data_IF_593871764608
#
_entry.id   IF_593871764608
#
_cell.length_a   1.000
_cell.length_b   1.000
_cell.length_c   1.000
_cell.angle_alpha   90.00
_cell.angle_beta   90.00
_cell.angle_gamma   90.00
#
_symmetry.space_group_name_H-M   'P 1'
#
loop_
_entity.id
_entity.type
_entity.pdbx_description
1 polymer ?
#
# COMPACT_ATOMS: atom_id res chain seq x y z
N UNK A 1 -8.29 27.75 -5.01
CA UNK A 1 -7.35 27.84 -5.60
C UNK A 1 -7.19 26.95 -6.64
N UNK A 2 -6.99 27.86 -7.83
CA UNK A 2 -7.02 27.31 -9.20
C UNK A 2 -5.24 27.32 -9.86
N UNK A 3 -4.99 25.81 -10.43
CA UNK A 3 -3.76 24.94 -10.98
C UNK A 3 -3.12 26.58 -11.61
N UNK A 4 -4.04 27.21 -12.65
CA UNK A 4 -3.73 28.80 -13.30
C UNK A 4 -2.58 29.61 -12.05
N UNK A 5 -3.44 30.03 -10.91
CA UNK A 5 -2.99 30.66 -10.12
C UNK A 5 -1.72 30.15 -9.33
N UNK A 6 -1.83 28.80 -8.74
CA UNK A 6 -0.61 28.40 -8.41
C UNK A 6 0.64 28.25 -9.46
N UNK A 7 0.43 27.96 -10.99
CA UNK A 7 1.71 27.86 -11.65
C UNK A 7 2.07 29.38 -11.87
N UNK A 8 1.20 30.27 -11.91
CA UNK A 8 1.80 31.58 -11.52
C UNK A 8 2.44 32.09 -10.39
N UNK A 9 1.90 32.13 -9.40
CA UNK A 9 2.62 32.33 -8.34
C UNK A 9 4.14 31.55 -8.26
N UNK A 10 4.20 30.61 -8.61
CA UNK A 10 5.40 30.21 -9.23
C UNK A 10 6.30 30.55 -9.88
N UNK A 11 5.57 31.24 -10.77
CA UNK A 11 6.50 31.89 -11.76
C UNK A 11 7.18 33.03 -11.25
N UNK A 12 5.97 33.99 -10.28
CA UNK A 12 6.74 35.50 -9.82
C UNK A 12 7.57 35.56 -8.89
N UNK A 13 8.00 34.24 -8.30
CA UNK A 13 9.11 33.51 -7.30
C UNK A 13 10.03 34.96 -7.63
N UNK A 14 10.97 35.68 -6.90
CA UNK A 14 12.07 35.82 -7.37
C UNK A 14 13.28 35.28 -7.32
N UNK A 15 14.06 34.79 -7.86
CA UNK A 15 14.65 33.68 -8.43
C UNK A 15 16.34 33.61 -7.44
N UNK A 16 16.18 34.85 -6.55
CA UNK A 16 17.00 35.14 -5.08
C UNK A 16 17.00 34.14 -4.46
N UNK A 17 15.34 33.59 -4.29
CA UNK A 17 15.34 32.08 -3.64
C UNK A 17 15.23 31.05 -3.77
N UNK A 18 15.82 30.82 -5.49
CA UNK A 18 16.06 29.16 -5.80
C UNK A 18 17.52 29.04 -4.39
N UNK A 19 17.09 27.95 -4.28
CA UNK A 19 18.12 27.16 -3.55
C UNK A 19 19.22 26.70 -4.50
N UNK A 20 20.19 27.63 -4.64
CA UNK A 20 21.39 27.41 -5.66
C UNK A 20 22.08 26.43 -5.03
N UNK A 21 22.17 24.64 -5.49
CA UNK A 21 23.53 24.75 -4.67
C UNK A 21 24.82 24.85 -4.59
N UNK A 22 25.31 25.20 -3.81
CA UNK A 22 26.64 26.40 -3.12
C UNK A 22 27.71 25.63 -3.08
N UNK A 23 27.78 24.16 -3.66
CA UNK A 23 28.98 23.78 -4.31
C UNK A 23 29.20 22.73 -3.03
N UNK A 24 29.10 23.18 -1.92
CA UNK A 24 29.73 22.85 -0.41
C UNK A 24 29.55 21.43 0.25
N UNK A 25 28.27 20.79 -0.33
CA UNK A 25 28.44 19.50 0.22
C UNK A 25 27.33 18.88 -1.15
N UNK A 26 28.33 18.04 -1.60
CA UNK A 26 27.50 17.04 -2.67
C UNK A 26 26.42 15.98 -2.17
N UNK A 27 26.26 15.71 -1.18
CA UNK A 27 24.87 15.28 -0.61
C UNK A 27 23.79 15.91 -0.48
N UNK A 28 23.95 17.26 -0.79
CA UNK A 28 23.09 18.56 -0.95
C UNK A 28 22.40 18.69 -2.38
N UNK A 29 23.16 18.68 -3.25
CA UNK A 29 22.74 18.45 -4.62
C UNK A 29 21.46 17.96 -5.74
N UNK A 30 20.78 18.75 -6.00
CA UNK A 30 20.10 18.37 -6.44
C UNK A 30 19.87 17.07 -7.50
N UNK A 31 19.10 16.24 -7.44
CA UNK A 31 19.71 14.64 -8.34
C UNK A 31 19.29 15.13 -10.04
N UNK A 32 20.47 14.63 -10.67
CA UNK A 32 19.89 14.65 -11.56
C UNK A 32 18.55 13.92 -12.41
N UNK A 33 18.32 14.12 -13.56
CA UNK A 33 17.26 13.57 -13.88
C UNK A 33 16.69 12.26 -13.99
N UNK A 34 18.35 11.63 -14.13
CA UNK A 34 18.40 10.41 -14.60
C UNK A 34 18.81 9.53 -12.99
N UNK A 35 19.30 9.91 -12.08
CA UNK A 35 19.03 9.61 -10.92
C UNK A 35 17.64 9.47 -9.94
N UNK A 36 16.94 10.76 -10.42
CA UNK A 36 15.45 10.88 -10.40
C UNK A 36 14.45 10.12 -10.98
N UNK A 37 14.76 9.08 -11.54
CA UNK A 37 14.22 8.72 -12.66
C UNK A 37 14.46 6.83 -12.14
N UNK A 38 15.98 6.78 -12.06
CA UNK A 38 16.10 5.51 -11.27
C UNK A 38 15.74 5.36 -9.87
N UNK A 39 15.63 5.92 -9.02
CA UNK A 39 15.22 6.34 -8.07
C UNK A 39 13.37 5.79 -7.93
N UNK A 40 13.08 6.53 -8.59
CA UNK A 40 11.21 6.03 -8.96
C UNK A 40 11.25 5.26 -9.37
N UNK A 41 12.23 4.18 -10.13
CA UNK A 41 11.89 2.79 -10.71
C UNK A 41 12.38 1.99 -9.48
N UNK A 42 13.30 1.87 -9.17
CA UNK A 42 13.54 1.35 -7.84
C UNK A 42 12.32 1.24 -6.51
N UNK A 43 12.05 2.38 -6.36
CA UNK A 43 10.39 2.53 -5.58
C UNK A 43 9.39 2.04 -6.12
N UNK A 44 9.05 2.64 -7.65
CA UNK A 44 7.86 1.25 -8.31
C UNK A 44 8.16 0.11 -8.22
N UNK A 45 9.26 -1.13 -8.10
CA UNK A 45 9.75 -2.03 -7.63
C UNK A 45 9.09 -2.55 -6.34
N UNK A 46 9.12 -1.74 -5.50
CA UNK A 46 8.64 -2.21 -3.93
C UNK A 46 6.73 -1.56 -3.79
N UNK A 47 6.47 -0.82 -4.85
CA UNK A 47 4.82 -1.01 -4.40
C UNK A 47 4.03 -1.93 -4.17
N UNK A 48 4.03 -2.76 -3.52
CA UNK A 48 2.43 -3.30 -3.61
C UNK A 48 2.61 -5.32 -3.24
N UNK A 49 1.85 -4.84 -2.04
CA UNK A 49 1.38 -6.80 -1.91
C UNK A 49 0.71 -7.38 -3.53
N UNK A 50 1.39 -8.79 -3.92
CA UNK A 50 0.91 -9.31 -5.28
C UNK A 50 -0.41 -9.07 -5.54
N UNK A 51 -0.63 -8.38 -6.57
CA UNK A 51 -2.36 -8.18 -7.09
C UNK A 51 -2.65 -9.71 -7.71
N UNK A 52 -3.20 -10.22 -6.45
CA UNK A 52 -3.66 -11.81 -6.22
C UNK A 52 -4.45 -12.68 -5.15
N UNK A 53 -4.24 -11.48 -4.14
CA UNK A 53 -5.53 -11.79 -3.05
C UNK A 53 -6.69 -12.03 -3.30
N UNK A 54 -6.82 -11.49 -4.44
CA UNK A 54 -8.69 -10.67 -4.95
C UNK A 54 -9.67 -11.86 -4.40
N UNK A 55 -9.75 -12.57 -4.40
CA UNK A 55 -10.53 -13.71 -4.02
C UNK A 55 -11.60 -14.14 -2.78
N UNK A 56 -11.24 -13.08 -1.95
CA UNK A 56 -11.49 -13.37 -0.62
C UNK A 56 -12.09 -11.75 -0.36
N UNK A 57 -13.59 -11.73 -0.25
CA UNK A 57 -14.07 -10.59 0.40
C UNK A 57 -14.18 -10.73 1.69
N UNK A 58 -13.86 -9.46 2.71
CA UNK A 58 -13.43 -9.14 3.62
C UNK A 58 -15.14 -9.00 4.00
N UNK A 59 -15.83 -9.97 4.92
CA UNK A 59 -17.15 -9.08 5.45
C UNK A 59 -16.79 -9.26 6.82
N UNK A 60 -18.20 -8.28 7.34
CA UNK A 60 -18.35 -8.29 8.84
C UNK A 60 -19.47 -8.91 9.38
N UNK A 61 -19.02 -9.97 9.46
CA UNK A 61 -20.22 -11.18 10.57
C UNK A 61 -19.72 -11.20 11.96
N UNK A 62 -21.08 -11.33 12.48
CA UNK A 62 -20.82 -11.95 13.91
C UNK A 62 -20.88 -13.50 14.40
N UNK A 63 -19.89 -14.34 15.17
CA UNK A 63 -19.28 -15.40 15.35
C UNK A 63 -19.83 -15.63 17.40
N UNK A 64 -20.41 -16.64 17.46
CA UNK A 64 -19.92 -16.53 18.92
C UNK A 64 -18.63 -17.25 19.32
N UNK A 65 -18.39 -16.55 20.62
CA UNK A 65 -17.49 -16.42 21.46
C UNK A 65 -16.67 -17.67 21.56
N UNK A 66 -17.34 -18.41 21.59
CA UNK A 66 -16.46 -19.87 21.89
C UNK A 66 -16.07 -20.32 20.46
N UNK A 67 -16.86 -20.38 19.02
CA UNK A 67 -15.95 -20.80 18.28
C UNK A 67 -14.91 -20.01 17.88
N UNK A 68 -15.03 -18.62 18.31
CA UNK A 68 -14.11 -18.20 17.39
C UNK A 68 -12.41 -18.24 18.71
N UNK A 69 -12.91 -18.65 20.03
CA UNK A 69 -12.13 -18.84 20.47
C UNK A 69 -11.33 -20.09 20.25
N UNK A 70 -12.18 -21.10 20.13
CA UNK A 70 -11.50 -22.44 19.67
C UNK A 70 -10.97 -22.41 18.26
N UNK A 71 -11.11 -21.43 17.04
CA UNK A 71 -9.97 -21.26 16.17
C UNK A 71 -8.73 -20.87 16.84
N UNK A 72 -9.30 -19.57 17.16
CA UNK A 72 -7.90 -18.71 17.67
C UNK A 72 -7.06 -19.73 18.58
N UNK A 73 -7.33 -20.19 19.30
CA UNK A 73 -6.13 -21.15 20.70
C UNK A 73 -5.46 -22.39 19.16
N UNK A 74 -5.95 -22.11 17.84
CA UNK A 74 -4.94 -23.11 17.00
C UNK A 74 -4.24 -22.22 16.54
N UNK A 75 -3.56 -20.60 16.71
CA UNK A 75 -2.13 -20.33 16.51
C UNK A 75 -2.51 -19.48 15.33
N UNK A 76 -1.41 -19.09 14.67
CA UNK A 76 -1.28 -18.19 13.82
C UNK A 76 -1.61 -18.84 12.30
N UNK A 77 -3.02 -18.28 11.72
CA UNK A 77 -3.08 -18.71 10.49
C UNK A 77 -4.87 -19.15 11.08
N UNK A 78 -5.10 -18.84 12.12
CA UNK A 78 -6.55 -19.36 12.65
C UNK A 78 -7.60 -18.78 11.70
N UNK A 79 -7.42 -17.84 10.79
CA UNK A 79 -8.32 -17.56 10.27
C UNK A 79 -8.50 -18.40 9.07
N UNK A 80 -7.35 -18.55 8.07
CA UNK A 80 -7.12 -19.32 7.05
C UNK A 80 -7.92 -20.76 6.84
N UNK A 81 -7.67 -21.35 8.61
CA UNK A 81 -8.53 -22.57 8.74
C UNK A 81 -9.35 -22.63 9.06
N UNK A 82 -10.15 -21.35 9.60
CA UNK A 82 -11.78 -21.39 9.25
C UNK A 82 -12.27 -21.16 8.13
N UNK A 83 -11.77 -20.48 7.62
CA UNK A 83 -12.28 -20.37 6.06
C UNK A 83 -12.17 -22.04 5.24
N UNK A 84 -11.51 -22.59 5.63
CA UNK A 84 -10.84 -24.24 5.07
C UNK A 84 -12.14 -25.00 5.76
N UNK A 85 -12.38 -24.96 7.11
CA UNK A 85 -13.50 -25.55 7.71
C UNK A 85 -14.74 -24.84 6.63
N UNK A 86 -15.11 -24.21 6.54
CA UNK A 86 -16.60 -23.47 5.82
C UNK A 86 -16.39 -24.08 4.01
N UNK A 87 -14.90 -24.10 3.39
CA UNK A 87 -15.26 -24.65 2.33
C UNK A 87 -15.31 -26.32 2.40
N UNK A 88 -15.07 -26.89 3.12
CA UNK A 88 -15.34 -28.39 3.54
C UNK A 88 -16.79 -28.92 3.59
N UNK A 89 -17.33 -27.75 4.54
CA UNK A 89 -18.74 -27.51 4.69
C UNK A 89 -19.43 -27.74 3.57
N UNK A 90 -19.28 -26.30 2.82
CA UNK A 90 -19.86 -26.26 1.09
C UNK A 90 -19.81 -27.70 0.63
N UNK A 91 -18.66 -28.16 0.30
CA UNK A 91 -18.76 -29.41 -0.27
C UNK A 91 -19.35 -30.65 0.47
N UNK A 92 -19.31 -30.39 1.81
CA UNK A 92 -20.20 -31.75 2.10
C UNK A 92 -21.75 -31.42 1.86
N UNK A 93 -22.61 -29.80 1.99
CA UNK A 93 -23.58 -29.60 2.36
C UNK A 93 -23.80 -28.77 1.06
N UNK A 94 -23.41 -28.80 0.13
CA UNK A 94 -24.16 -28.44 -1.11
C UNK A 94 -25.48 -28.93 -1.17
N UNK A 95 -26.08 -28.00 -1.53
CA UNK A 95 -27.73 -28.52 -1.75
C UNK A 95 -27.60 -28.45 -3.18
N UNK A 96 -28.63 -29.59 -3.65
CA UNK A 96 -28.80 -30.29 -5.53
C UNK A 96 -29.49 -28.87 -5.72
#
# INVERSE_FOLDING_TARGET
MSRKQALQAVRDLPREKDFLWGGVDEDERPATNEELLESLEAQRRKRGRPSGSGNKEQVAIRIDRDVLAAFRAGGPGWQTCMNQALRKWLCTHSKP
#
